data_IF_343522888615
#
_entry.id   IF_343522888615
#
_cell.length_a   1.000
_cell.length_b   1.000
_cell.length_c   1.000
_cell.angle_alpha   90.00
_cell.angle_beta   90.00
_cell.angle_gamma   90.00
#
_symmetry.space_group_name_H-M   'P 1'
#
loop_
_entity.id
_entity.type
_entity.pdbx_description
1 polymer ?
#
# COMPACT_ATOMS: atom_id res chain seq x y z
N UNK A 1 -17.27 -47.13 -49.56
CA UNK A 1 -16.65 -46.31 -49.67
C UNK A 1 -17.28 -45.17 -49.21
N UNK A 2 -16.70 -44.65 -47.93
CA UNK A 2 -15.38 -43.62 -48.07
C UNK A 2 -14.71 -43.92 -46.98
N UNK A 3 -13.60 -44.02 -46.36
CA UNK A 3 -12.53 -43.89 -45.53
C UNK A 3 -12.47 -42.71 -44.93
N UNK A 4 -12.71 -42.08 -44.21
CA UNK A 4 -12.03 -40.96 -43.70
C UNK A 4 -10.62 -41.11 -42.74
N UNK A 5 -9.20 -40.95 -42.71
CA UNK A 5 -8.68 -41.09 -42.63
C UNK A 5 -8.25 -40.39 -41.44
N UNK A 6 -7.69 -40.95 -40.27
CA UNK A 6 -7.21 -40.86 -38.91
C UNK A 6 -5.48 -40.01 -39.28
N UNK A 7 -5.16 -39.00 -39.09
CA UNK A 7 -3.98 -38.34 -38.59
C UNK A 7 -3.54 -38.21 -37.24
N UNK A 8 -3.05 -38.98 -36.63
CA UNK A 8 -1.59 -38.73 -35.40
C UNK A 8 -0.68 -37.76 -35.94
N UNK A 9 -0.35 -36.93 -34.59
CA UNK A 9 0.47 -35.99 -34.81
C UNK A 9 1.16 -36.50 -33.38
N UNK A 10 2.61 -36.56 -33.06
CA UNK A 10 2.75 -36.99 -32.14
C UNK A 10 3.31 -35.55 -31.30
N UNK A 11 3.09 -35.85 -29.99
CA UNK A 11 3.79 -34.92 -28.70
C UNK A 11 5.19 -34.01 -29.20
N UNK A 12 4.72 -32.76 -28.45
CA UNK A 12 6.25 -31.96 -28.19
C UNK A 12 6.18 -31.40 -26.72
N UNK A 13 6.73 -32.13 -25.90
CA UNK A 13 6.63 -32.04 -24.51
C UNK A 13 8.28 -30.82 -24.92
N UNK A 14 8.27 -29.62 -24.04
CA UNK A 14 8.86 -28.68 -23.65
C UNK A 14 8.94 -28.29 -22.14
N UNK A 15 9.49 -29.18 -21.56
CA UNK A 15 10.53 -28.54 -20.76
C UNK A 15 10.36 -27.42 -20.04
N UNK A 16 9.93 -27.65 -18.66
CA UNK A 16 10.93 -26.88 -17.22
C UNK A 16 10.27 -24.97 -17.67
N UNK A 17 9.27 -24.59 -16.62
CA UNK A 17 9.67 -23.67 -15.76
C UNK A 17 11.19 -23.63 -14.70
N UNK A 18 11.49 -22.26 -15.35
CA UNK A 18 12.96 -22.07 -14.59
C UNK A 18 12.59 -20.58 -14.24
N UNK A 19 12.38 -19.95 -13.64
CA UNK A 19 12.46 -18.50 -13.41
C UNK A 19 13.87 -17.53 -13.35
N UNK A 20 14.44 -17.37 -14.90
CA UNK A 20 15.50 -17.13 -14.57
C UNK A 20 15.47 -15.51 -14.27
N UNK A 21 16.82 -15.85 -12.97
CA UNK A 21 17.43 -14.85 -12.22
C UNK A 21 18.00 -13.90 -12.79
N UNK A 22 18.10 -13.87 -14.61
CA UNK A 22 18.56 -13.18 -15.41
C UNK A 22 17.89 -11.53 -15.41
N UNK A 23 16.45 -11.38 -14.86
CA UNK A 23 15.92 -10.17 -15.52
C UNK A 23 16.04 -8.75 -14.76
N UNK A 24 17.15 -9.33 -13.19
CA UNK A 24 17.81 -8.13 -12.89
C UNK A 24 18.82 -7.47 -13.27
N UNK A 25 19.26 -8.13 -13.72
CA UNK A 25 20.45 -7.40 -14.33
C UNK A 25 20.41 -6.63 -15.72
N UNK A 26 19.21 -7.38 -16.34
CA UNK A 26 18.47 -6.53 -17.70
C UNK A 26 18.12 -5.34 -17.52
N UNK A 27 17.63 -4.83 -16.33
CA UNK A 27 16.91 -3.93 -16.03
C UNK A 27 18.20 -2.48 -16.17
N UNK A 28 19.69 -2.80 -15.57
CA UNK A 28 20.91 -2.10 -15.53
C UNK A 28 21.18 -1.81 -16.89
N UNK A 29 21.51 -2.97 -17.46
CA UNK A 29 21.73 -2.77 -18.91
C UNK A 29 21.11 -2.09 -19.98
N UNK A 30 19.71 -2.06 -19.84
CA UNK A 30 18.72 -1.92 -21.25
C UNK A 30 18.61 -0.23 -20.87
N UNK A 31 18.92 0.27 -19.59
CA UNK A 31 19.05 1.42 -19.16
C UNK A 31 20.27 2.41 -19.51
N UNK A 32 21.18 1.74 -19.75
CA UNK A 32 22.28 2.25 -20.38
C UNK A 32 23.00 2.11 -21.74
N UNK A 33 21.78 1.08 -22.18
CA UNK A 33 22.08 1.36 -23.95
C UNK A 33 21.60 2.02 -24.88
N UNK A 34 21.05 3.21 -24.15
CA UNK A 34 20.83 4.92 -24.86
C UNK A 34 21.91 5.82 -24.49
N UNK A 35 22.84 5.71 -23.56
CA UNK A 35 23.46 6.67 -23.42
C UNK A 35 24.98 6.42 -24.50
N UNK A 36 25.20 5.43 -24.77
CA UNK A 36 26.30 4.07 -25.40
C UNK A 36 26.09 4.69 -27.13
N UNK A 37 24.81 4.77 -27.36
CA UNK A 37 24.36 4.93 -28.73
C UNK A 37 25.04 6.22 -29.15
N UNK A 38 26.13 6.21 -30.34
CA UNK A 38 26.70 7.67 -31.16
C UNK A 38 25.57 7.70 -32.22
N UNK A 39 24.63 7.38 -32.99
CA UNK A 39 23.50 7.87 -33.90
C UNK A 39 22.24 8.89 -32.59
N UNK A 40 22.05 10.04 -32.91
CA UNK A 40 21.02 11.00 -32.26
C UNK A 40 19.86 10.41 -32.69
N UNK A 41 19.54 9.73 -34.20
CA UNK A 41 18.32 9.32 -34.55
C UNK A 41 17.73 7.89 -33.80
N UNK A 42 18.48 7.06 -33.27
CA UNK A 42 18.77 5.51 -33.00
C UNK A 42 18.13 5.94 -31.69
N UNK A 43 19.24 6.83 -30.80
CA UNK A 43 19.18 7.42 -29.35
C UNK A 43 17.71 7.93 -29.21
N UNK A 44 16.88 8.59 -29.97
CA UNK A 44 15.82 9.11 -29.86
C UNK A 44 15.21 7.93 -29.73
N UNK A 45 14.96 7.75 -30.79
CA UNK A 45 13.36 6.02 -31.14
C UNK A 45 13.94 5.32 -29.92
N UNK A 46 15.24 4.64 -28.96
CA UNK A 46 15.47 3.82 -27.49
C UNK A 46 14.62 4.81 -26.69
N UNK A 47 14.79 6.13 -26.62
CA UNK A 47 14.02 7.04 -25.53
C UNK A 47 12.78 6.85 -25.41
N UNK A 48 12.29 7.00 -26.84
CA UNK A 48 10.63 7.04 -27.04
C UNK A 48 10.07 5.98 -26.39
N UNK A 49 10.95 4.58 -27.00
CA UNK A 49 10.33 3.21 -26.27
C UNK A 49 10.40 3.22 -24.89
N UNK A 50 11.35 3.28 -24.90
CA UNK A 50 10.99 3.39 -23.14
C UNK A 50 10.68 4.45 -22.01
N UNK A 51 10.10 5.76 -22.45
CA UNK A 51 9.13 6.34 -22.32
C UNK A 51 8.07 5.85 -22.17
N UNK A 52 7.62 5.22 -23.10
CA UNK A 52 6.16 5.03 -23.86
C UNK A 52 5.90 3.40 -22.78
N UNK A 53 7.08 2.66 -22.66
CA UNK A 53 6.72 1.34 -21.66
C UNK A 53 6.66 1.74 -20.23
N UNK A 54 7.22 3.33 -19.84
CA UNK A 54 7.52 3.61 -18.22
C UNK A 54 6.04 4.45 -18.45
N UNK A 55 5.39 4.95 -18.99
CA UNK A 55 3.88 5.16 -19.50
C UNK A 55 2.87 4.70 -19.13
N UNK A 56 2.91 3.08 -20.10
CA UNK A 56 2.02 2.22 -19.83
C UNK A 56 2.27 1.49 -18.64
N UNK A 57 3.52 1.23 -18.00
CA UNK A 57 3.77 0.63 -16.44
C UNK A 57 3.28 1.71 -15.77
N UNK A 58 3.01 3.06 -15.54
CA UNK A 58 2.97 4.20 -14.17
C UNK A 58 1.24 3.90 -14.63
N UNK A 59 0.62 3.70 -16.12
CA UNK A 59 -0.57 3.74 -16.03
C UNK A 59 -1.09 2.34 -15.29
N UNK A 60 -0.57 0.97 -15.36
CA UNK A 60 -1.14 0.46 -14.83
C UNK A 60 -0.96 0.77 -13.41
N UNK A 61 -0.04 0.58 -12.75
CA UNK A 61 0.62 0.82 -11.29
C UNK A 61 -0.32 1.97 -10.75
N UNK A 62 -0.62 3.14 -11.41
CA UNK A 62 -1.91 4.01 -11.09
C UNK A 62 -3.18 3.06 -10.24
N UNK A 63 -3.56 2.79 -11.78
CA UNK A 63 -4.82 1.59 -11.70
C UNK A 63 -4.94 0.79 -10.51
N UNK A 64 -3.73 -0.26 -10.70
CA UNK A 64 -3.70 -1.02 -9.32
C UNK A 64 -3.47 -0.81 -7.74
N UNK A 65 -2.29 0.43 -7.21
CA UNK A 65 -2.87 1.09 -6.07
C UNK A 65 -3.88 2.40 -5.71
N UNK A 66 -4.82 2.14 -6.73
CA UNK A 66 -6.39 2.70 -6.97
C UNK A 66 -6.97 1.47 -5.84
N UNK A 67 -6.50 0.61 -6.59
CA UNK A 67 -7.63 -0.80 -6.41
C UNK A 67 -7.31 -1.28 -4.95
N UNK A 68 -6.02 -1.46 -4.50
CA UNK A 68 -5.16 -1.48 -3.43
C UNK A 68 -5.70 -0.57 -2.73
N UNK A 69 -5.49 0.55 -2.39
CA UNK A 69 -6.33 1.85 -1.63
C UNK A 69 -7.95 1.24 -1.30
N UNK A 70 -8.53 1.01 -2.19
CA UNK A 70 -9.96 1.02 -1.82
C UNK A 70 -10.26 -0.35 -1.36
N UNK A 71 -9.67 -1.69 -1.37
CA UNK A 71 -9.57 -2.88 -0.98
C UNK A 71 -8.94 -2.41 0.84
N UNK A 72 -8.02 -2.14 0.91
CA UNK A 72 -7.39 -1.76 2.22
C UNK A 72 -8.27 -0.70 2.57
N UNK A 73 -8.77 0.33 2.14
CA UNK A 73 -10.14 1.02 3.04
C UNK A 73 -11.25 0.04 3.43
N UNK A 74 -11.42 -0.56 2.47
CA UNK A 74 -12.64 -1.21 2.54
C UNK A 74 -12.16 -2.55 3.96
N UNK A 75 -11.35 -2.90 3.82
CA UNK A 75 -10.79 -4.11 5.20
C UNK A 75 -10.29 -3.33 6.43
N UNK A 76 -9.84 -1.90 6.55
CA UNK A 76 -9.35 -0.97 7.15
C UNK A 76 -10.35 -0.29 7.86
N UNK A 77 -11.57 -0.63 7.82
CA UNK A 77 -12.43 0.48 8.18
C UNK A 77 -13.03 0.18 9.83
N UNK A 78 -12.51 -1.08 9.96
CA UNK A 78 -12.19 -1.01 11.84
C UNK A 78 -11.01 -1.75 12.38
N UNK A 79 -9.65 -1.84 11.45
CA UNK A 79 -8.73 -2.53 11.86
C UNK A 79 -7.55 -1.75 12.85
N UNK A 80 -7.78 0.20 12.24
CA UNK A 80 -6.91 0.92 12.93
C UNK A 80 -7.58 2.03 13.28
N UNK A 81 -9.33 2.03 13.81
CA UNK A 81 -9.61 2.72 14.36
C UNK A 81 -9.67 2.54 15.56
N UNK A 82 -9.30 3.57 16.32
CA UNK A 82 -9.14 3.00 18.38
C UNK A 82 -10.51 3.18 18.35
N UNK A 83 -10.92 1.91 19.38
CA UNK A 83 -11.96 2.11 20.20
C UNK A 83 -12.74 3.30 20.91
N UNK A 84 -14.13 3.81 20.79
CA UNK A 84 -14.76 4.91 21.68
C UNK A 84 -15.18 4.31 22.62
N UNK A 85 -14.73 5.21 23.75
CA UNK A 85 -15.72 4.76 25.42
C UNK A 85 -17.00 4.60 25.05
N UNK A 86 -17.19 5.16 24.17
CA UNK A 86 -19.38 5.67 24.32
C UNK A 86 -19.70 4.35 23.37
N UNK A 87 -19.04 3.92 22.40
CA UNK A 87 -19.38 2.26 21.54
C UNK A 87 -19.29 1.03 22.32
N UNK A 88 -18.61 0.98 23.80
CA UNK A 88 -18.27 -0.37 24.12
C UNK A 88 -19.53 -0.43 25.19
N UNK A 89 -20.81 -1.09 24.75
CA UNK A 89 -21.05 -1.65 25.54
C UNK A 89 -20.94 -2.25 26.92
N UNK A 90 -21.32 -1.61 28.41
CA UNK A 90 -21.19 -2.05 29.36
C UNK A 90 -21.66 -3.16 30.10
N UNK A 91 -22.60 -4.21 29.06
CA UNK A 91 -23.56 -5.35 29.13
C UNK A 91 -22.64 -6.49 29.37
N UNK A 92 -21.13 -6.43 28.97
CA UNK A 92 -20.27 -7.44 28.74
C UNK A 92 -19.37 -7.33 30.06
N UNK A 93 -19.69 -6.78 31.35
CA UNK A 93 -19.11 -6.97 32.67
C UNK A 93 -19.76 -8.36 33.22
N UNK A 94 -19.03 -9.06 32.88
CA UNK A 94 -18.80 -10.78 33.42
C UNK A 94 -19.31 -10.93 34.96
N UNK A 95 -20.42 -10.41 35.23
CA UNK A 95 -20.99 -10.25 36.57
C UNK A 95 -21.50 -11.86 37.16
N UNK A 96 -20.15 -12.36 37.61
CA UNK A 96 -20.72 -13.38 38.09
C UNK A 96 -19.55 -13.76 39.30
N UNK A 97 -18.02 -12.84 38.87
CA UNK A 97 -17.21 -12.56 40.04
C UNK A 97 -17.80 -11.68 41.52
N UNK A 98 -17.30 -11.89 42.55
CA UNK A 98 -18.03 -10.91 43.53
C UNK A 98 -17.23 -9.94 43.83
N UNK A 99 -16.22 -9.69 42.81
CA UNK A 99 -15.64 -8.46 42.85
C UNK A 99 -15.90 -7.56 41.37
N UNK A 100 -16.60 -8.17 40.85
CA UNK A 100 -16.75 -7.44 39.34
C UNK A 100 -15.82 -8.00 38.58
N UNK A 101 -16.04 -7.69 37.28
CA UNK A 101 -15.16 -7.84 36.04
C UNK A 101 -14.67 -6.66 36.08
N UNK A 102 -12.90 -7.03 34.82
CA UNK A 102 -12.69 -5.52 34.16
C UNK A 102 -13.26 -4.79 33.41
N UNK A 103 -13.58 -3.82 33.34
CA UNK A 103 -14.28 -2.69 32.45
C UNK A 103 -13.05 -1.95 31.90
N UNK A 104 -13.65 -2.27 30.53
CA UNK A 104 -12.60 -2.60 29.64
C UNK A 104 -12.90 -0.59 28.60
N UNK A 105 -14.04 0.00 28.87
CA UNK A 105 -14.19 1.20 28.98
C UNK A 105 -13.60 2.00 29.66
N UNK A 106 -13.65 1.66 31.30
CA UNK A 106 -12.36 2.48 32.16
C UNK A 106 -11.01 2.08 31.74
N UNK A 107 -10.39 1.68 31.55
CA UNK A 107 -9.11 0.97 30.60
C UNK A 107 -8.75 1.95 29.31
N UNK A 108 -9.47 1.85 28.52
CA UNK A 108 -9.81 2.83 27.29
C UNK A 108 -9.96 4.48 27.86
N UNK A 109 -10.77 4.96 28.38
CA UNK A 109 -11.08 6.00 28.78
C UNK A 109 -9.95 6.67 29.64
N UNK A 110 -9.28 5.92 30.71
CA UNK A 110 -8.00 6.67 30.84
C UNK A 110 -6.63 6.50 30.70
N UNK A 111 -6.67 5.02 29.63
CA UNK A 111 -5.66 5.52 28.27
C UNK A 111 -5.79 6.46 27.91
N UNK A 112 -6.97 7.01 27.23
CA UNK A 112 -7.25 8.31 26.20
C UNK A 112 -6.79 9.84 27.12
N UNK A 113 -7.27 9.37 28.02
CA UNK A 113 -7.27 10.94 29.23
C UNK A 113 -5.52 10.87 29.33
N UNK A 114 -5.12 9.88 29.58
CA UNK A 114 -3.66 9.89 29.79
C UNK A 114 -2.87 10.52 28.81
N UNK A 115 -3.13 10.01 27.70
CA UNK A 115 -2.44 10.39 26.22
C UNK A 115 -2.54 11.81 25.88
N UNK A 116 -3.69 12.00 26.14
CA UNK A 116 -4.15 13.92 25.80
C UNK A 116 -3.55 14.74 26.69
N UNK A 117 -3.16 14.36 27.73
CA UNK A 117 -2.47 15.33 28.98
C UNK A 117 -0.99 14.69 28.59
N UNK A 118 -0.36 13.95 28.19
CA UNK A 118 0.85 13.95 27.68
C UNK A 118 1.29 14.38 26.66
N UNK A 119 0.20 14.16 25.63
CA UNK A 119 0.32 15.30 24.27
C UNK A 119 -0.18 16.54 24.24
N UNK A 120 -0.83 17.05 25.50
CA UNK A 120 -1.10 18.83 25.78
C UNK A 120 0.49 19.19 26.49
N UNK A 121 0.31 18.38 27.16
CA UNK A 121 2.06 18.53 28.19
C UNK A 121 2.92 18.72 27.06
N UNK A 122 3.41 17.92 26.45
CA UNK A 122 4.58 18.03 24.92
C UNK A 122 4.30 19.56 24.69
N UNK A 123 3.46 19.82 23.74
CA UNK A 123 3.03 20.71 23.40
C UNK A 123 3.37 22.10 23.90
N UNK A 124 2.70 22.13 25.20
CA UNK A 124 3.23 23.18 25.86
C UNK A 124 4.81 23.53 26.72
N UNK A 125 5.37 22.39 27.02
CA UNK A 125 6.81 22.09 27.12
C UNK A 125 7.64 22.45 25.57
N UNK A 126 7.11 22.39 24.55
CA UNK A 126 7.70 22.50 22.85
C UNK A 126 8.32 24.04 23.51
N UNK A 127 9.59 24.25 23.40
CA UNK A 127 10.35 26.00 22.84
C UNK A 127 9.69 26.80 21.75
N UNK A 128 9.18 26.00 20.85
CA UNK A 128 8.98 26.15 19.25
C UNK A 128 7.13 26.81 19.73
N UNK A 129 6.45 25.95 20.28
CA UNK A 129 5.05 25.44 20.17
C UNK A 129 4.41 27.06 20.75
N UNK A 130 5.08 28.54 20.69
CA UNK A 130 4.28 29.82 21.21
C UNK A 130 3.84 30.69 19.78
N UNK A 131 4.15 30.33 18.72
CA UNK A 131 4.23 31.23 17.69
C UNK A 131 3.53 30.91 16.23
N UNK A 132 2.51 30.08 16.79
CA UNK A 132 1.61 30.23 15.59
C UNK A 132 0.00 30.06 15.84
N UNK A 133 -0.08 31.20 17.03
CA UNK A 133 -1.74 31.67 16.99
C UNK A 133 -1.95 33.41 16.80
N UNK A 134 -1.40 34.15 15.45
CA UNK A 134 -1.92 34.70 15.33
C UNK A 134 -1.68 34.71 13.59
N UNK A 135 -2.59 35.24 12.71
CA UNK A 135 -2.88 35.69 11.23
C UNK A 135 -3.07 34.90 10.63
N UNK A 136 -4.46 35.12 9.87
CA UNK A 136 -4.46 34.68 8.77
C UNK A 136 -6.15 34.91 8.66
N UNK A 137 -6.82 36.16 9.39
CA UNK A 137 -8.14 36.91 8.55
C UNK A 137 -7.64 37.83 7.60
N UNK A 138 -7.39 37.70 6.29
CA UNK A 138 -8.39 38.78 5.62
C UNK A 138 -8.36 38.53 4.15
N UNK A 139 -9.51 38.72 3.85
CA UNK A 139 -9.80 39.26 2.25
C UNK A 139 -9.81 38.24 1.21
#
# INVERSE_FOLDING_TARGET
>A
MSQGQQSSTQNSETSKDEPSVADRDSSRTRSDEWSEVKDPGERRKIQNKLAQRRFRDKVKEQKEDTEREVENQRRAGSSYATIEPETMDTSQNLSGLPWGGISMKHIVETGKTKEQSSQQSSRENSVYGSNSRTGGSSR
#
